data_IF_327333170536
#
_entry.id   IF_327333170536
#
_cell.length_a   1.000
_cell.length_b   1.000
_cell.length_c   1.000
_cell.angle_alpha   90.00
_cell.angle_beta   90.00
_cell.angle_gamma   90.00
#
_symmetry.space_group_name_H-M   'P 1'
#
loop_
_entity.id
_entity.type
_entity.pdbx_description
1 polymer ?
#
# COMPACT_ATOMS: atom_id res chain seq x y z
N UNK A 1 -23.52 -33.20 28.00
CA UNK A 1 -23.33 -32.40 26.60
C UNK A 1 -21.95 -33.17 25.76
N UNK A 2 -22.02 -32.55 24.89
CA UNK A 2 -21.23 -33.37 23.88
C UNK A 2 -19.61 -33.11 23.58
N UNK A 3 -19.18 -33.83 23.93
CA UNK A 3 -17.38 -33.54 24.71
C UNK A 3 -16.86 -33.75 22.89
N UNK A 4 -16.94 -32.58 22.37
CA UNK A 4 -16.53 -32.76 20.54
C UNK A 4 -15.03 -32.12 20.77
N UNK A 5 -14.35 -32.93 21.16
CA UNK A 5 -12.69 -32.94 21.45
C UNK A 5 -11.91 -32.83 20.23
N UNK A 6 -12.43 -33.62 19.00
CA UNK A 6 -11.93 -33.53 18.25
C UNK A 6 -11.93 -32.22 17.18
N UNK A 7 -12.63 -30.95 17.52
CA UNK A 7 -12.79 -29.84 16.67
C UNK A 7 -11.76 -28.77 17.68
N UNK A 8 -11.34 -29.42 18.21
CA UNK A 8 -10.44 -28.28 19.19
C UNK A 8 -9.17 -28.10 18.00
N UNK A 9 -8.93 -26.68 18.17
CA UNK A 9 -7.46 -26.61 16.93
C UNK A 9 -6.51 -26.49 18.23
N UNK A 10 -5.42 -27.63 18.30
CA UNK A 10 -4.74 -27.47 18.92
C UNK A 10 -3.23 -27.15 18.70
N UNK A 11 -3.19 -26.85 17.42
CA UNK A 11 -2.23 -25.98 16.77
C UNK A 11 -2.33 -24.06 17.00
N UNK A 12 -3.11 -23.92 17.24
CA UNK A 12 -3.29 -22.62 18.20
C UNK A 12 -2.39 -22.49 18.99
N UNK A 13 -2.29 -23.64 20.43
CA UNK A 13 -1.50 -23.08 21.26
C UNK A 13 0.16 -23.65 20.78
N UNK A 14 0.52 -23.98 19.77
CA UNK A 14 2.08 -24.65 19.76
C UNK A 14 2.71 -23.32 19.95
N UNK A 15 4.12 -23.53 20.77
CA UNK A 15 4.67 -22.30 20.94
C UNK A 15 5.80 -21.98 19.49
N UNK A 16 5.84 -22.59 18.28
CA UNK A 16 6.74 -23.08 17.51
C UNK A 16 5.84 -21.88 16.42
N UNK A 17 4.80 -21.38 16.77
CA UNK A 17 3.49 -20.68 15.59
C UNK A 17 3.69 -19.46 15.50
N UNK A 18 4.49 -18.62 14.38
CA UNK A 18 4.77 -17.99 13.62
C UNK A 18 3.37 -16.76 14.06
N UNK A 19 3.43 -15.88 14.98
CA UNK A 19 2.11 -14.61 14.72
C UNK A 19 2.29 -13.96 13.67
N UNK A 20 1.52 -13.19 12.83
CA UNK A 20 1.54 -12.34 11.77
C UNK A 20 2.42 -11.27 12.12
N UNK A 21 2.88 -10.59 13.44
CA UNK A 21 3.20 -9.30 14.08
C UNK A 21 4.86 -10.31 13.89
N UNK A 22 5.15 -11.42 13.99
CA UNK A 22 6.80 -12.05 13.77
C UNK A 22 7.22 -12.38 12.29
N UNK A 23 6.32 -12.24 11.50
CA UNK A 23 6.57 -12.23 9.79
C UNK A 23 6.99 -11.04 9.03
N UNK A 24 7.20 -10.24 9.33
CA UNK A 24 7.74 -8.44 9.23
C UNK A 24 8.31 -7.71 10.16
N UNK A 25 9.45 -6.71 9.70
CA UNK A 25 10.13 -5.95 11.21
C UNK A 25 8.64 -5.01 11.18
N UNK A 26 8.59 -4.80 12.34
CA UNK A 26 7.76 -4.04 12.91
C UNK A 26 7.82 -2.09 12.60
N UNK A 27 7.09 -1.30 12.10
CA UNK A 27 7.15 0.18 12.43
C UNK A 27 7.68 0.61 13.81
N UNK A 28 8.83 1.58 13.99
CA UNK A 28 9.28 1.71 15.38
C UNK A 28 8.59 2.60 15.79
N UNK A 29 8.16 3.80 14.77
CA UNK A 29 7.13 4.76 15.06
C UNK A 29 5.40 4.38 15.51
N UNK A 30 5.33 5.30 16.33
CA UNK A 30 3.96 4.97 17.25
C UNK A 30 2.54 5.21 16.12
N UNK A 31 1.84 5.03 16.27
CA UNK A 31 0.30 4.89 15.52
C UNK A 31 -0.15 6.34 15.33
N UNK A 32 0.45 7.59 16.34
CA UNK A 32 0.13 8.57 16.45
C UNK A 32 1.06 9.39 15.32
N UNK A 33 2.55 9.22 15.35
CA UNK A 33 3.10 9.41 14.84
C UNK A 33 2.70 8.74 13.12
N UNK A 34 2.66 8.12 12.91
CA UNK A 34 2.15 7.55 11.45
C UNK A 34 1.17 8.20 10.82
N UNK A 35 0.05 8.67 11.83
CA UNK A 35 -1.25 9.40 11.14
C UNK A 35 -0.50 11.11 11.15
N UNK A 36 0.12 11.33 11.89
CA UNK A 36 0.13 12.43 11.82
C UNK A 36 1.35 12.60 10.66
N UNK A 37 2.50 11.77 10.27
CA UNK A 37 2.93 11.73 9.14
C UNK A 37 2.07 11.99 7.76
N UNK A 38 1.23 11.09 7.99
CA UNK A 38 0.40 10.86 6.74
C UNK A 38 -0.65 12.05 6.55
N UNK A 39 -0.89 12.48 7.54
CA UNK A 39 -1.47 13.87 7.26
C UNK A 39 -0.77 14.59 6.83
N UNK A 40 0.61 14.91 6.95
CA UNK A 40 1.47 15.86 6.38
C UNK A 40 1.85 15.46 5.05
N UNK A 41 1.97 14.21 5.08
CA UNK A 41 2.66 14.18 3.55
C UNK A 41 1.31 14.11 2.16
N UNK A 42 0.41 13.95 3.23
CA UNK A 42 -1.34 13.91 2.25
C UNK A 42 -1.77 15.10 1.62
N UNK A 43 -1.19 16.55 2.85
CA UNK A 43 -1.19 17.86 2.67
C UNK A 43 -0.31 18.33 1.25
N UNK A 44 0.80 17.84 1.80
CA UNK A 44 2.08 18.39 0.33
C UNK A 44 2.18 17.56 -0.46
N UNK A 45 1.00 16.47 -1.07
CA UNK A 45 1.24 15.76 -2.02
C UNK A 45 0.12 16.17 -2.79
N UNK A 46 -0.98 17.04 -2.39
CA UNK A 46 -2.14 17.80 -2.76
C UNK A 46 -1.29 19.37 -3.65
N UNK A 47 -0.29 19.96 -2.42
CA UNK A 47 0.67 21.08 -3.04
C UNK A 47 1.25 20.32 -4.31
N UNK A 48 1.76 19.78 -4.81
CA UNK A 48 2.60 18.97 -5.80
C UNK A 48 1.84 19.14 -6.77
N UNK A 49 0.35 18.40 -6.32
CA UNK A 49 -0.91 18.54 -7.69
C UNK A 49 -1.24 19.98 -8.07
N UNK A 50 -1.39 20.46 -7.05
CA UNK A 50 -1.70 22.07 -7.98
C UNK A 50 -0.84 22.65 -9.06
N UNK A 51 0.79 22.13 -8.69
CA UNK A 51 1.42 22.72 -9.45
C UNK A 51 1.81 21.91 -10.72
N UNK A 52 1.10 20.51 -10.88
CA UNK A 52 1.71 19.87 -11.44
C UNK A 52 2.25 18.92 -11.87
N UNK A 53 2.77 18.89 -10.67
CA UNK A 53 4.24 17.57 -10.23
C UNK A 53 3.78 16.54 -9.79
N UNK A 54 3.02 15.21 -10.58
CA UNK A 54 2.54 14.61 -10.24
C UNK A 54 3.59 13.50 -9.66
N UNK A 55 4.69 13.40 -10.20
CA UNK A 55 5.78 12.50 -9.51
C UNK A 55 6.32 13.05 -8.47
N UNK A 56 6.55 13.86 -7.90
CA UNK A 56 6.70 13.83 -6.45
C UNK A 56 5.88 14.01 -5.82
N UNK A 57 4.60 14.16 -5.88
CA UNK A 57 3.39 14.34 -4.98
C UNK A 57 3.44 12.33 -4.73
N UNK A 58 3.68 12.02 -5.85
CA UNK A 58 3.24 10.39 -5.44
C UNK A 58 5.18 9.53 -5.31
N UNK A 59 6.29 10.03 -5.36
CA UNK A 59 7.10 9.96 -4.70
C UNK A 59 7.23 9.84 -2.86
N UNK A 60 6.53 11.51 -2.30
CA UNK A 60 6.22 11.27 -1.11
C UNK A 60 5.46 10.26 -0.22
N UNK A 61 4.47 10.10 -1.28
CA UNK A 61 3.66 9.42 -0.67
C UNK A 61 3.83 8.09 -0.69
N UNK A 62 4.88 7.32 -1.38
CA UNK A 62 5.57 5.93 -1.47
C UNK A 62 6.76 5.57 -0.50
N UNK A 63 7.23 6.75 -0.03
CA UNK A 63 8.15 6.85 0.88
C UNK A 63 7.54 6.47 2.40
N UNK A 64 8.38 5.55 2.93
CA UNK A 64 8.34 5.26 4.33
C UNK A 64 6.73 5.62 4.51
N UNK A 65 5.67 4.51 3.57
CA UNK A 65 4.06 5.15 3.82
C UNK A 65 3.60 3.78 5.48
N UNK A 66 2.44 3.85 5.75
CA UNK A 66 2.01 3.48 6.71
C UNK A 66 1.95 2.06 6.53
N UNK A 67 2.47 0.57 7.25
CA UNK A 67 1.96 -0.69 6.80
C UNK A 67 2.00 -1.66 8.43
N UNK A 68 1.56 -2.91 8.41
CA UNK A 68 1.56 -3.39 9.21
C UNK A 68 -0.04 -4.26 9.83
N UNK A 69 -0.36 -4.92 10.57
CA UNK A 69 -1.47 -5.38 11.58
C UNK A 69 -2.18 -4.00 12.14
N UNK A 70 -3.57 -3.54 11.26
CA UNK A 70 -4.29 -3.53 12.30
C UNK A 70 -5.83 -4.18 13.06
N UNK A 71 -5.51 -4.16 14.78
CA UNK A 71 -6.04 -5.21 15.12
C UNK A 71 -7.98 -4.70 15.30
N UNK A 72 -8.23 -3.55 14.98
CA UNK A 72 -9.68 -3.25 14.53
C UNK A 72 -9.78 -1.76 14.09
N UNK A 73 -10.85 -1.58 13.82
CA UNK A 73 -10.85 -0.63 12.37
C UNK A 73 -11.18 0.53 12.90
N UNK A 74 -11.54 1.31 14.22
CA UNK A 74 -11.07 2.26 14.78
C UNK A 74 -9.75 2.73 14.97
N UNK A 75 -8.71 2.18 14.68
CA UNK A 75 -7.33 2.10 14.70
C UNK A 75 -6.49 3.46 14.12
N UNK A 76 -5.51 4.29 14.64
CA UNK A 76 -4.82 5.29 14.18
C UNK A 76 -4.21 4.90 13.35
N UNK A 77 -3.82 3.63 13.08
CA UNK A 77 -3.22 3.15 11.55
C UNK A 77 -3.67 2.79 10.57
N UNK A 78 -5.02 2.22 10.58
CA UNK A 78 -6.19 2.15 10.08
C UNK A 78 -6.01 3.38 9.30
N UNK A 79 -6.72 4.80 10.03
CA UNK A 79 -7.14 5.58 9.26
C UNK A 79 -5.80 6.18 8.61
N UNK A 80 -4.31 6.20 9.05
CA UNK A 80 -3.50 6.85 8.24
C UNK A 80 -3.01 5.64 7.11
N UNK A 81 -3.28 4.71 6.69
CA UNK A 81 -3.57 3.58 5.66
C UNK A 81 -4.82 4.14 4.47
N UNK A 82 -5.74 4.03 4.76
CA UNK A 82 -6.83 4.55 4.10
C UNK A 82 -6.95 6.42 3.88
N UNK A 83 -6.20 7.40 4.62
CA UNK A 83 -6.13 8.50 4.09
C UNK A 83 -4.83 8.04 3.02
N UNK A 84 -3.47 7.59 3.42
CA UNK A 84 -2.69 7.34 2.21
C UNK A 84 -3.33 6.74 1.09
N UNK A 85 -3.98 5.73 1.11
CA UNK A 85 -4.49 5.28 -0.37
C UNK A 85 -5.25 5.63 -1.20
N UNK A 86 -6.62 7.04 -0.06
CA UNK A 86 -7.36 7.60 -0.73
C UNK A 86 -6.44 8.66 -1.41
N UNK A 87 -5.67 9.12 -1.47
CA UNK A 87 -4.89 10.44 -1.86
C UNK A 87 -3.84 9.68 -3.04
N UNK A 88 -3.47 8.11 -3.07
CA UNK A 88 -2.54 7.76 -4.15
C UNK A 88 -4.20 7.18 -5.08
N UNK A 89 -5.22 6.75 -4.86
CA UNK A 89 -6.34 6.42 -5.70
C UNK A 89 -6.62 7.85 -6.40
N UNK A 90 -6.40 9.23 -5.81
CA UNK A 90 -6.59 10.52 -6.36
C UNK A 90 -5.71 10.61 -7.39
N UNK A 91 -4.89 11.06 -7.14
CA UNK A 91 -3.70 11.07 -8.34
C UNK A 91 -3.20 9.77 -9.09
N UNK A 92 -3.75 8.83 -8.56
CA UNK A 92 -3.75 7.39 -10.32
C UNK A 92 -4.85 8.13 -10.78
N UNK A 93 -6.03 8.76 -10.64
CA UNK A 93 -7.27 8.84 -11.42
C UNK A 93 -6.89 9.91 -12.24
N UNK A 94 -6.38 10.64 -11.31
CA UNK A 94 -6.04 12.40 -12.40
C UNK A 94 -4.91 12.64 -13.26
N UNK A 95 -4.07 11.46 -13.08
CA UNK A 95 -3.05 11.22 -14.08
C UNK A 95 -3.41 11.12 -15.34
N UNK A 96 -3.49 11.39 -16.33
CA UNK A 96 -3.25 10.84 -17.88
C UNK A 96 -2.33 10.05 -18.20
N UNK A 97 -3.10 9.09 -19.34
CA UNK A 97 -2.20 7.77 -19.52
C UNK A 97 -0.94 7.98 -20.58
N UNK A 98 -0.81 9.09 -20.51
CA UNK A 98 0.05 9.10 -21.73
C UNK A 98 1.35 9.32 -20.51
N UNK A 99 1.03 9.95 -19.27
CA UNK A 99 2.53 11.11 -18.67
C UNK A 99 2.58 9.59 -17.89
N UNK A 100 2.03 8.22 -17.62
CA UNK A 100 2.38 7.22 -17.07
C UNK A 100 3.60 6.85 -17.21
N UNK A 101 3.92 6.10 -18.31
CA UNK A 101 5.40 5.53 -18.62
C UNK A 101 6.34 6.47 -18.17
N UNK A 102 6.18 7.81 -18.17
CA UNK A 102 7.38 9.60 -18.29
C UNK A 102 7.70 9.14 -16.37
N UNK A 103 6.21 9.20 -15.86
CA UNK A 103 6.19 9.08 -13.76
C UNK A 103 6.87 7.90 -14.06
N UNK A 104 6.90 6.42 -13.97
CA UNK A 104 7.32 5.22 -13.55
C UNK A 104 9.08 5.29 -14.05
N UNK A 105 9.08 5.76 -15.14
CA UNK A 105 10.52 5.75 -15.33
C UNK A 105 11.64 6.59 -14.08
N UNK A 106 10.93 7.62 -13.55
CA UNK A 106 12.02 8.19 -12.36
C UNK A 106 11.72 7.31 -10.90
N UNK A 107 11.07 6.43 -11.09
CA UNK A 107 11.06 5.55 -9.71
C UNK A 107 12.38 4.86 -10.05
N UNK A 108 12.84 4.54 -11.36
CA UNK A 108 13.96 3.28 -11.57
C UNK A 108 15.34 3.82 -10.48
N UNK A 109 15.39 4.92 -10.94
CA UNK A 109 16.69 5.80 -10.39
C UNK A 109 17.05 5.89 -8.64
N UNK A 110 15.94 5.23 -8.05
CA UNK A 110 15.49 5.44 -6.54
C UNK A 110 15.38 3.83 -6.09
N UNK A 111 15.70 2.80 -7.50
CA UNK A 111 15.28 1.10 -7.15
C UNK A 111 14.67 0.61 -5.95
N UNK A 112 13.42 -0.07 -6.77
CA UNK A 112 12.68 -1.28 -5.88
C UNK A 112 12.24 -0.39 -4.70
N UNK A 113 11.96 0.16 -3.75
CA UNK A 113 11.01 0.02 -2.91
C UNK A 113 9.46 1.07 -3.49
N UNK A 114 9.71 2.60 -4.16
CA UNK A 114 8.50 3.07 -4.63
C UNK A 114 7.68 2.14 -5.58
N UNK A 115 8.19 1.41 -6.75
CA UNK A 115 7.71 0.52 -7.47
C UNK A 115 6.62 -0.72 -6.68
N UNK A 116 7.26 -1.03 -5.72
CA UNK A 116 7.00 -2.10 -4.90
C UNK A 116 5.88 -1.98 -3.89
N UNK A 117 6.26 -0.58 -3.15
CA UNK A 117 4.73 0.06 -2.72
C UNK A 117 3.67 0.87 -3.54
N UNK A 118 3.83 1.10 -4.96
CA UNK A 118 2.63 1.15 -5.88
C UNK A 118 2.40 0.07 -6.04
N UNK A 119 2.98 -1.24 -6.57
CA UNK A 119 2.17 -2.21 -6.81
C UNK A 119 1.21 -2.56 -5.90
N UNK A 120 1.73 -2.45 -4.53
CA UNK A 120 0.64 -2.72 -3.37
C UNK A 120 -0.47 -2.29 -3.31
N UNK A 121 -0.26 -0.65 -3.64
CA UNK A 121 -1.10 0.36 -3.79
C UNK A 121 -2.14 0.01 -4.65
N UNK A 122 -1.60 -0.60 -6.03
CA UNK A 122 -2.56 -1.12 -6.65
C UNK A 122 -3.59 -1.92 -6.30
N UNK A 123 -2.88 -3.38 -5.38
CA UNK A 123 -3.73 -4.48 -5.42
C UNK A 123 -4.93 -4.10 -4.37
N UNK A 124 -3.98 -3.07 -3.43
CA UNK A 124 -4.66 -2.75 -2.29
C UNK A 124 -6.36 -1.64 -2.77
N UNK A 125 -5.74 -1.19 -3.99
CA UNK A 125 -7.48 0.07 -4.14
C UNK A 125 -8.14 -0.70 -4.59
N UNK A 126 -7.66 -1.82 -5.71
CA UNK A 126 -8.18 -2.57 -6.39
C UNK A 126 -9.34 -3.79 -5.58
N UNK A 127 -8.94 -3.83 -4.53
CA UNK A 127 -9.52 -5.16 -3.19
C UNK A 127 -10.45 -3.89 -2.48
N UNK A 128 -10.40 -2.55 -2.25
CA UNK A 128 -11.16 -1.31 -1.51
C UNK A 128 -11.84 -0.93 -2.38
N UNK A 129 -12.18 -0.67 -3.77
CA UNK A 129 -12.78 -0.15 -4.54
C UNK A 129 -13.91 -0.90 -5.44
N UNK A 130 -15.45 -0.23 -4.76
CA UNK A 130 -16.71 -0.84 -5.44
C UNK A 130 -17.03 -0.08 -6.64
N UNK A 131 -16.52 0.82 -7.47
CA UNK A 131 -16.63 1.27 -8.62
C UNK A 131 -15.79 0.73 -9.82
N UNK A 132 -16.62 0.57 -10.77
CA UNK A 132 -16.13 -0.06 -12.36
C UNK A 132 -15.21 0.93 -12.78
N UNK A 133 -15.69 2.12 -12.84
CA UNK A 133 -14.77 3.53 -13.34
C UNK A 133 -13.29 3.65 -13.33
N UNK A 134 -13.23 2.96 -12.10
CA UNK A 134 -11.57 3.32 -11.47
C UNK A 134 -10.39 1.69 -11.95
N UNK A 135 -11.28 1.05 -11.92
CA UNK A 135 -10.44 -0.22 -12.30
C UNK A 135 -9.19 -0.25 -13.61
N UNK A 136 -10.09 0.45 -14.58
CA UNK A 136 -9.38 0.69 -15.99
C UNK A 136 -8.01 1.47 -15.83
N UNK A 137 -8.15 2.62 -15.02
CA UNK A 137 -7.03 3.26 -14.64
C UNK A 137 -6.08 2.32 -13.89
N UNK A 138 -6.52 1.98 -13.14
CA UNK A 138 -5.71 0.80 -12.10
C UNK A 138 -4.81 -0.19 -12.72
N UNK A 139 -5.45 -0.16 -13.91
CA UNK A 139 -4.95 -2.10 -14.63
C UNK A 139 -4.30 -1.11 -15.98
N UNK A 140 -4.41 -0.07 -16.32
CA UNK A 140 -3.85 0.62 -16.33
C UNK A 140 -2.27 0.83 -15.95
N UNK A 141 -1.96 1.16 -15.08
CA UNK A 141 -0.77 1.65 -14.05
C UNK A 141 -0.05 0.13 -13.91
N UNK A 142 -1.14 -0.70 -13.58
CA UNK A 142 -0.21 -1.77 -13.59
C UNK A 142 0.34 -2.56 -14.71
N UNK A 143 -0.37 -2.39 -15.64
CA UNK A 143 0.31 -3.06 -17.14
C UNK A 143 1.65 -2.07 -17.08
N UNK A 144 1.61 -0.89 -17.13
CA UNK A 144 2.51 0.06 -17.23
C UNK A 144 3.73 0.05 -16.04
N UNK A 145 3.58 -0.18 -15.26
CA UNK A 145 4.42 -0.51 -13.86
C UNK A 145 5.05 -1.70 -14.05
N UNK A 146 4.22 -2.61 -14.98
CA UNK A 146 4.70 -3.86 -14.94
C UNK A 146 6.16 -4.12 -16.01
N UNK A 147 5.65 -3.00 -16.83
CA UNK A 147 6.61 -3.28 -18.26
C UNK A 147 8.09 -2.21 -17.71
N UNK A 148 7.98 -1.37 -16.56
CA UNK A 148 8.97 -0.68 -16.54
C UNK A 148 9.64 -1.58 -15.46
N UNK A 149 9.04 -2.20 -14.34
CA UNK A 149 9.58 -2.57 -13.44
C UNK A 149 9.95 -4.46 -13.45
N UNK A 150 8.86 -4.85 -14.43
CA UNK A 150 8.89 -6.30 -14.75
C UNK A 150 7.95 -7.21 -13.80
N UNK A 151 8.29 -8.27 -13.69
CA UNK A 151 7.23 -9.08 -13.05
C UNK A 151 7.78 -9.49 -11.70
N UNK A 152 8.99 -9.31 -11.43
CA UNK A 152 9.67 -9.55 -9.71
C UNK A 152 8.92 -8.33 -9.45
N UNK A 153 8.40 -7.61 -9.32
CA UNK A 153 7.64 -6.53 -8.39
C UNK A 153 6.27 -6.92 -8.30
N UNK A 154 5.70 -7.90 -8.94
CA UNK A 154 3.93 -8.40 -8.25
C UNK A 154 4.71 -9.60 -7.54
N UNK A 155 5.67 -10.18 -8.31
CA UNK A 155 6.14 -11.33 -6.73
C UNK A 155 6.15 -11.06 -5.42
N UNK A 156 6.74 -9.80 -5.49
CA UNK A 156 7.60 -9.10 -3.94
C UNK A 156 6.06 -8.77 -3.75
N UNK A 157 5.22 -8.02 -4.49
CA UNK A 157 4.27 -7.52 -3.53
C UNK A 157 3.20 -9.15 -2.85
N UNK A 158 3.20 -10.26 -3.60
CA UNK A 158 2.43 -11.44 -3.36
C UNK A 158 3.10 -12.04 -2.03
N UNK A 159 4.96 -12.05 -2.02
CA UNK A 159 4.96 -12.46 -0.56
C UNK A 159 5.25 -11.73 0.55
N UNK A 160 5.67 -10.20 0.60
CA UNK A 160 5.55 -9.52 1.37
C UNK A 160 4.44 -9.39 2.05
N UNK A 161 4.77 -9.21 3.55
CA UNK A 161 4.13 -9.51 4.80
C UNK A 161 3.89 -7.66 5.57
N UNK A 162 4.33 -7.30 4.66
CA UNK A 162 4.61 -5.70 5.44
C UNK A 162 2.84 -4.94 4.85
N UNK A 163 2.05 -5.21 4.74
CA UNK A 163 0.27 -4.79 4.63
C UNK A 163 0.17 -3.42 4.51
N UNK A 164 -0.31 -2.69 3.20
CA UNK A 164 -0.59 -1.69 3.63
C UNK A 164 -2.15 -1.28 3.33
#
# INVERSE_FOLDING_TARGET
MDNNFRKIDIDAYDDDLLTEQELYDQDHRSPEQILNEAQSKTTQARSYLTRGDISSALKLLLKDPPYGTSSNSNDLLEQAKSLTLSSIIEILSSTKTSEISSILKTFDNERESQSEWLMKYLYKAMASLSDQNNYAVLLNWHEKLTEVAGTGCIVRVMTDRKRV
#
